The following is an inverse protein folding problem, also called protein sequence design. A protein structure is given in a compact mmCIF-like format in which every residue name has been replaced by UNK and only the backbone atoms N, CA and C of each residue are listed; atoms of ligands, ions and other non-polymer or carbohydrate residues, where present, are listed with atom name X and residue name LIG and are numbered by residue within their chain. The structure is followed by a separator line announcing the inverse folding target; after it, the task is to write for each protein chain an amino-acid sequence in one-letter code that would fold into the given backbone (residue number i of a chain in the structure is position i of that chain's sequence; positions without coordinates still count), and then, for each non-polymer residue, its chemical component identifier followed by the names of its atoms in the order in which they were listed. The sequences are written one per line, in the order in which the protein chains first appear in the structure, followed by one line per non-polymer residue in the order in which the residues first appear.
data_IF_310630262866
#
_entry.id   IF_310630262866
#
_cell.length_a   1.000
_cell.length_b   1.000
_cell.length_c   1.000
_cell.angle_alpha   90.00
_cell.angle_beta   90.00
_cell.angle_gamma   90.00
#
_symmetry.space_group_name_H-M   'P 1'
#
loop_
_entity.id
_entity.type
_entity.pdbx_description
1 polymer ?
#
# COMPACT_ATOMS: atom_id res chain seq x y z
N UNK A 1 -5.45 19.21 7.23
CA UNK A 1 -4.64 18.25 6.39
C UNK A 1 -3.41 18.04 7.69
N UNK A 2 -2.68 18.18 8.65
CA UNK A 2 -2.10 17.70 9.44
C UNK A 2 -2.51 17.28 10.77
N UNK A 3 -3.56 17.89 11.05
CA UNK A 3 -4.93 17.20 12.04
C UNK A 3 -5.48 15.61 11.55
N UNK A 4 -5.60 15.71 10.93
CA UNK A 4 -6.22 14.37 9.92
C UNK A 4 -5.03 13.23 9.80
N UNK A 5 -4.07 13.48 9.35
CA UNK A 5 -3.08 12.62 9.48
C UNK A 5 -2.61 12.10 10.92
N UNK A 6 -2.34 12.92 12.02
CA UNK A 6 -2.20 12.76 13.25
C UNK A 6 -3.43 11.82 13.66
N UNK A 7 -4.60 11.95 13.44
CA UNK A 7 -5.73 11.58 14.07
C UNK A 7 -5.69 9.96 13.42
N UNK A 8 -5.28 9.68 12.11
CA UNK A 8 -5.10 8.59 11.13
C UNK A 8 -4.37 7.76 11.58
N UNK A 9 -3.13 7.90 12.08
CA UNK A 9 -2.10 7.55 12.86
C UNK A 9 -2.21 7.22 14.21
N UNK A 10 -3.02 7.85 14.84
CA UNK A 10 -3.18 7.68 16.43
C UNK A 10 -4.32 6.43 16.13
N UNK A 11 -5.37 6.20 15.22
CA UNK A 11 -6.46 5.69 15.41
C UNK A 11 -5.84 3.76 14.85
N UNK A 12 -5.10 3.94 13.64
CA UNK A 12 -4.03 2.85 13.00
C UNK A 12 -3.26 2.08 14.42
N UNK A 13 -2.26 2.78 15.08
CA UNK A 13 -1.95 2.88 16.58
C UNK A 13 -2.65 2.04 17.37
N UNK A 14 -4.12 2.30 17.44
CA UNK A 14 -5.41 2.24 18.64
C UNK A 14 -5.35 0.86 18.11
N UNK A 15 -5.46 0.73 17.07
CA UNK A 15 -5.80 -0.81 16.18
C UNK A 15 -4.68 -1.86 16.07
N UNK A 16 -3.60 -1.62 15.79
CA UNK A 16 -2.72 -2.20 16.36
C UNK A 16 -2.59 -2.14 18.17
N UNK A 17 -2.76 -1.45 19.11
CA UNK A 17 -3.19 -2.05 20.59
C UNK A 17 -4.24 -3.42 20.46
N UNK A 18 -5.56 -2.94 19.86
CA UNK A 18 -6.65 -3.57 19.80
C UNK A 18 -5.99 -5.59 19.26
N UNK A 19 -5.49 -5.39 18.51
CA UNK A 19 -5.17 -6.47 17.60
C UNK A 19 -3.84 -7.49 18.02
N UNK A 20 -2.67 -6.42 18.56
CA UNK A 20 -1.87 -7.06 18.99
C UNK A 20 -1.40 -6.58 20.26
N UNK A 21 -2.06 -7.10 21.20
CA UNK A 21 -1.59 -6.76 22.76
C UNK A 21 -0.57 -7.48 23.23
N UNK A 22 0.69 -6.95 23.66
CA UNK A 22 1.64 -7.63 24.30
C UNK A 22 2.59 -7.86 22.65
N UNK A 23 2.35 -7.83 21.44
CA UNK A 23 3.21 -7.57 20.56
C UNK A 23 2.65 -8.85 19.91
N UNK A 24 1.58 -9.54 20.33
CA UNK A 24 0.98 -11.25 19.69
C UNK A 24 -0.10 -10.64 18.95
N UNK A 25 -0.30 -11.56 17.65
CA UNK A 25 -1.32 -11.48 16.72
C UNK A 25 -2.68 -12.17 17.64
N UNK A 26 -3.63 -11.35 17.24
CA UNK A 26 -4.69 -12.19 18.05
C UNK A 26 -5.69 -12.89 16.74
N UNK A 27 -5.36 -14.43 17.14
CA UNK A 27 -5.84 -15.13 15.84
C UNK A 27 -7.46 -14.82 15.40
N UNK A 28 -8.25 -14.51 16.21
CA UNK A 28 -9.74 -14.20 15.71
C UNK A 28 -9.68 -12.65 15.31
N UNK A 29 -8.67 -12.11 15.22
CA UNK A 29 -8.37 -10.56 14.81
C UNK A 29 -8.18 -9.85 13.42
N UNK A 30 -8.05 -11.00 12.94
CA UNK A 30 -7.32 -10.28 11.14
C UNK A 30 -8.45 -9.58 10.34
N UNK A 31 -9.40 -10.40 10.20
CA UNK A 31 -10.56 -9.67 9.94
C UNK A 31 -11.27 -8.92 10.09
N UNK A 32 -11.33 -9.05 11.30
CA UNK A 32 -11.83 -7.26 11.67
C UNK A 32 -11.00 -6.46 11.80
N UNK A 33 -9.74 -6.39 11.96
CA UNK A 33 -8.57 -5.55 11.53
C UNK A 33 -9.09 -4.93 10.47
N UNK A 34 -8.98 -6.12 9.36
CA UNK A 34 -8.82 -5.58 7.81
C UNK A 34 -10.14 -4.69 7.45
N UNK A 35 -10.73 -4.79 8.01
CA UNK A 35 -12.55 -4.16 8.09
C UNK A 35 -12.51 -2.79 8.64
N UNK A 36 -11.86 -2.70 10.44
CA UNK A 36 -11.36 -1.62 10.67
C UNK A 36 -10.57 -0.87 10.16
N UNK A 37 -9.81 -1.32 9.34
CA UNK A 37 -8.46 -0.51 8.60
C UNK A 37 -8.90 0.18 6.90
N UNK A 38 -10.38 -0.66 6.57
CA UNK A 38 -10.66 -0.29 5.40
C UNK A 38 -12.17 0.82 5.59
N UNK A 39 -12.52 1.06 7.02
CA UNK A 39 -13.75 1.70 7.09
C UNK A 39 -12.47 3.09 7.27
N UNK A 40 -11.60 3.49 8.47
CA UNK A 40 -10.27 4.02 8.54
C UNK A 40 -10.16 4.97 7.51
N UNK A 41 -9.87 3.73 5.95
CA UNK A 41 -9.26 4.38 4.76
C UNK A 41 -10.14 5.38 4.32
N UNK A 42 -11.76 5.02 4.36
CA UNK A 42 -12.49 5.49 3.72
C UNK A 42 -13.18 7.12 4.15
N UNK A 43 -12.32 6.64 5.47
CA UNK A 43 -12.53 8.40 6.39
C UNK A 43 -11.71 9.31 6.50
N UNK A 44 -10.49 8.90 6.01
CA UNK A 44 -9.62 9.93 5.65
C UNK A 44 -8.55 9.41 4.04
N UNK A 45 -9.55 9.49 3.31
CA UNK A 45 -8.84 9.64 2.09
C UNK A 45 -7.55 10.05 1.30
N UNK A 46 -7.93 11.10 1.89
CA UNK A 46 -6.24 12.32 1.66
C UNK A 46 -5.64 11.85 2.63
N UNK A 47 -5.64 11.83 3.81
CA UNK A 47 -3.82 11.86 4.91
C UNK A 47 -3.28 10.32 4.69
N UNK A 48 -4.79 9.27 4.50
CA UNK A 48 -3.96 7.89 4.23
C UNK A 48 -3.04 7.99 2.52
N UNK A 49 -3.74 8.54 1.34
CA UNK A 49 -3.00 8.90 0.01
C UNK A 49 -1.73 9.73 0.12
N UNK A 50 -1.80 10.82 1.14
CA UNK A 50 -0.21 11.15 1.29
C UNK A 50 0.49 10.45 2.41
N UNK A 51 0.17 9.85 3.54
CA UNK A 51 0.59 8.78 3.53
C UNK A 51 1.25 7.95 2.99
N UNK A 52 0.46 6.86 2.32
CA UNK A 52 1.52 5.94 1.76
C UNK A 52 2.31 6.18 0.42
N UNK A 53 1.68 7.34 -0.51
CA UNK A 53 2.79 8.26 -1.51
C UNK A 53 4.30 8.35 -1.25
N UNK A 54 3.86 9.14 0.42
CA UNK A 54 5.74 9.30 0.77
C UNK A 54 6.11 8.47 1.53
N UNK A 55 5.53 7.31 1.94
CA UNK A 55 5.83 6.09 2.44
C UNK A 55 6.92 5.03 1.07
N UNK A 56 5.80 4.55 0.04
CA UNK A 56 6.30 4.29 -0.83
C UNK A 56 7.63 5.17 -1.69
N UNK A 57 7.55 6.57 -1.94
CA UNK A 57 8.35 7.11 -2.24
C UNK A 57 9.88 7.24 -1.48
N UNK A 58 9.55 7.42 0.08
CA UNK A 58 11.00 7.11 0.72
C UNK A 58 11.39 5.38 0.43
N UNK A 59 10.33 4.53 0.43
CA UNK A 59 11.71 3.09 0.78
C UNK A 59 11.95 3.05 -1.00
N UNK A 60 11.28 3.63 -2.08
CA UNK A 60 12.08 3.46 -3.70
C UNK A 60 13.37 4.23 -3.58
N UNK A 61 13.37 5.24 -3.14
CA UNK A 61 14.63 6.36 -3.03
C UNK A 61 15.34 5.75 -2.74
N UNK A 62 15.39 5.03 -1.80
CA UNK A 62 16.90 4.22 -1.44
C UNK A 62 17.44 3.28 -2.07
N UNK A 63 16.98 2.75 -3.33
CA UNK A 63 17.60 1.59 -3.77
C UNK A 63 17.14 1.93 -4.90
N UNK A 64 16.87 3.02 -5.82
CA UNK A 64 16.62 3.20 -6.82
C UNK A 64 16.71 4.59 -7.39
N UNK A 65 17.06 5.00 -8.58
CA UNK A 65 17.10 6.14 -8.62
C UNK A 65 16.51 7.03 -9.54
N UNK A 66 15.33 5.95 -9.86
CA UNK A 66 13.85 6.50 -10.21
C UNK A 66 12.76 6.04 -9.40
N UNK A 67 12.69 6.56 -8.41
CA UNK A 67 12.02 6.28 -7.72
C UNK A 67 10.23 5.87 -8.00
N UNK A 68 9.55 6.43 -9.04
CA UNK A 68 8.25 6.21 -9.81
C UNK A 68 8.27 5.02 -10.93
N UNK A 69 9.27 4.61 -10.95
CA UNK A 69 9.43 3.45 -11.77
C UNK A 69 9.80 2.27 -11.32
N UNK A 70 8.26 1.09 -11.21
CA UNK A 70 8.39 0.05 -10.59
C UNK A 70 8.98 -0.99 -12.32
N UNK A 71 9.81 -1.86 -11.75
CA UNK A 71 9.81 -3.34 -12.55
C UNK A 71 9.87 -4.43 -12.09
N UNK A 72 8.68 -5.41 -12.29
CA UNK A 72 8.26 -6.64 -11.98
C UNK A 72 8.99 -7.38 -13.62
N UNK A 73 9.69 -8.44 -12.87
CA UNK A 73 10.41 -9.27 -13.35
C UNK A 73 9.57 -10.42 -13.32
N UNK A 74 9.08 -11.07 -14.58
CA UNK A 74 8.58 -12.32 -14.42
C UNK A 74 9.32 -13.18 -15.12
N UNK A 75 9.90 -14.35 -14.01
CA UNK A 75 10.44 -15.09 -14.96
C UNK A 75 10.46 -16.20 -15.88
N UNK A 76 11.18 -16.64 -16.76
CA UNK A 76 11.37 -17.26 -17.92
C UNK A 76 10.35 -19.17 -17.33
N UNK A 77 9.59 -19.42 -18.13
CA UNK A 77 8.92 -20.79 -17.16
C UNK A 77 9.13 -21.68 -18.46
N UNK A 78 10.15 -22.74 -18.35
CA UNK A 78 10.58 -23.74 -19.09
C UNK A 78 9.60 -24.67 -19.20
N UNK A 79 8.62 -25.20 -18.75
CA UNK A 79 7.66 -25.56 -19.33
C UNK A 79 6.39 -24.70 -19.87
N UNK A 80 6.54 -23.58 -20.07
CA UNK A 80 5.65 -23.01 -20.94
C UNK A 80 6.09 -22.35 -22.33
N UNK A 81 7.93 -22.63 -21.83
CA UNK A 81 8.37 -21.61 -23.26
C UNK A 81 8.14 -20.34 -23.57
N UNK A 82 7.63 -19.83 -22.01
CA UNK A 82 7.80 -18.13 -22.29
C UNK A 82 8.65 -17.43 -21.78
N UNK A 83 8.93 -16.94 -22.42
CA UNK A 83 10.21 -15.91 -22.59
C UNK A 83 10.31 -14.86 -20.98
N UNK A 84 11.27 -14.49 -20.64
CA UNK A 84 11.30 -13.13 -19.44
C UNK A 84 10.52 -12.36 -20.05
N UNK A 85 9.92 -11.83 -19.24
CA UNK A 85 9.24 -10.57 -19.35
C UNK A 85 9.55 -9.67 -18.14
N UNK A 86 9.73 -8.36 -18.71
CA UNK A 86 9.78 -7.63 -17.43
C UNK A 86 8.70 -6.40 -17.98
N UNK A 87 7.77 -6.23 -16.58
CA UNK A 87 6.57 -5.47 -17.45
C UNK A 87 7.31 -3.91 -16.59
N UNK A 88 6.87 -2.80 -16.87
CA UNK A 88 7.39 -1.40 -16.26
C UNK A 88 5.92 -0.72 -16.04
N UNK A 89 6.16 -0.64 -14.19
CA UNK A 89 4.53 0.61 -14.39
C UNK A 89 5.09 1.76 -13.46
N UNK A 90 5.14 2.96 -14.49
CA UNK A 90 5.58 4.48 -14.29
C UNK A 90 4.18 5.51 -13.16
N UNK A 91 4.51 6.02 -12.64
CA UNK A 91 4.15 7.28 -12.57
C UNK A 91 4.43 8.33 -12.48
N UNK A 92 4.34 9.72 -12.88
CA UNK A 92 4.65 10.57 -13.42
C UNK A 92 5.34 11.78 -12.37
N UNK A 93 4.53 11.52 -11.01
CA UNK A 93 5.04 12.53 -9.79
C UNK A 93 4.64 11.68 -8.45
N UNK A 94 5.35 12.07 -7.23
CA UNK A 94 4.84 11.62 -6.07
C UNK A 94 2.87 12.02 -6.39
N UNK A 95 2.65 13.42 -6.61
CA UNK A 95 1.01 13.89 -6.48
C UNK A 95 0.30 13.00 -7.18
N UNK A 96 1.04 12.15 -8.44
CA UNK A 96 0.15 11.22 -9.58
C UNK A 96 -0.50 10.44 -8.80
N UNK A 97 1.11 9.95 -7.60
CA UNK A 97 0.56 8.40 -7.40
C UNK A 97 -0.56 8.46 -5.97
N UNK A 98 -0.44 9.77 -5.57
CA UNK A 98 -1.19 10.86 -4.28
C UNK A 98 -2.61 10.57 -4.72
N UNK A 99 -3.03 11.24 -6.26
CA UNK A 99 -4.29 11.21 -6.86
C UNK A 99 -4.66 9.70 -6.67
N UNK A 100 -3.89 9.10 -7.79
CA UNK A 100 -4.19 7.36 -7.74
C UNK A 100 -4.63 6.41 -6.40
N UNK A 101 -4.08 7.18 -5.30
CA UNK A 101 -4.06 6.30 -4.15
C UNK A 101 -5.37 6.57 -3.76
N UNK A 102 -5.74 7.96 -4.15
CA UNK A 102 -7.20 9.22 -3.56
C UNK A 102 -7.87 7.96 -4.43
N UNK A 103 -7.79 7.68 -5.73
CA UNK A 103 -9.03 7.60 -6.46
C UNK A 103 -9.23 6.20 -6.09
N UNK A 104 -8.32 5.43 -5.99
CA UNK A 104 -8.61 4.07 -5.61
C UNK A 104 -9.51 4.10 -4.58
N UNK A 105 -9.53 4.57 -3.08
CA UNK A 105 -9.85 4.52 -2.26
C UNK A 105 -11.74 5.11 -2.28
N UNK A 106 -11.72 5.98 -3.47
CA UNK A 106 -13.25 6.83 -4.10
C UNK A 106 -13.97 5.97 -4.22
N UNK A 107 -13.44 5.35 -5.20
CA UNK A 107 -14.13 4.04 -6.29
C UNK A 107 -14.58 3.29 -5.92
N UNK A 108 -14.14 2.40 -4.41
CA UNK A 108 -15.04 1.42 -3.73
C UNK A 108 -14.97 -0.19 -4.38
N UNK A 109 -14.52 -0.08 -5.85
CA UNK A 109 -14.80 -1.24 -6.41
C UNK A 109 -13.68 -2.43 -6.71
N UNK A 110 -12.37 -1.89 -6.51
CA UNK A 110 -11.02 -2.35 -5.69
C UNK A 110 -11.18 -3.26 -4.35
N UNK A 111 -11.75 -4.01 -4.03
CA UNK A 111 -11.81 -4.65 -2.43
C UNK A 111 -10.04 -5.44 -2.25
N UNK A 112 -9.62 -6.03 -3.47
CA UNK A 112 -8.55 -6.34 -3.53
C UNK A 112 -7.37 -5.02 -3.21
N UNK A 113 -7.38 -3.98 -3.90
CA UNK A 113 -6.38 -3.23 -3.84
C UNK A 113 -6.84 -2.20 -2.40
N UNK A 114 -7.58 -2.57 -1.96
CA UNK A 114 -8.34 -1.91 -0.56
C UNK A 114 -7.66 -2.52 0.47
N UNK A 115 -7.80 -3.94 0.44
CA UNK A 115 -6.76 -4.73 1.15
C UNK A 115 -5.27 -4.46 1.33
N UNK A 116 -4.46 -4.35 0.07
CA UNK A 116 -3.01 -4.14 -0.12
C UNK A 116 -3.00 -3.02 0.52
N UNK A 117 -3.99 -1.85 0.48
CA UNK A 117 -3.59 -0.30 1.32
C UNK A 117 -3.67 -0.20 2.79
N UNK A 118 -4.79 -1.10 3.08
CA UNK A 118 -4.97 -1.69 4.54
C UNK A 118 -3.97 -2.44 5.66
N UNK A 119 -3.38 -3.24 3.99
CA UNK A 119 -1.81 -3.79 5.25
C UNK A 119 -1.06 -2.96 4.89
N UNK A 120 -0.60 -2.35 3.93
CA UNK A 120 0.39 -1.51 3.83
C UNK A 120 0.24 -0.31 4.93
N UNK A 121 -0.67 0.60 4.86
CA UNK A 121 -1.13 1.37 6.31
C UNK A 121 -0.65 0.77 7.19
N UNK A 122 -1.16 -0.16 8.21
CA UNK A 122 -0.71 -0.76 8.63
C UNK A 122 0.60 -1.23 9.34
N UNK A 123 1.25 -1.98 8.28
CA UNK A 123 2.62 -2.10 8.37
C UNK A 123 3.19 -0.62 8.84
N UNK A 124 3.34 0.07 7.69
CA UNK A 124 4.43 1.76 7.39
C UNK A 124 3.96 2.32 8.81
N UNK A 125 2.45 2.69 9.46
CA UNK A 125 2.85 3.24 10.65
C UNK A 125 3.16 2.44 11.78
N UNK A 126 2.86 1.09 11.64
CA UNK A 126 3.62 0.19 12.94
C UNK A 126 4.88 -0.56 12.60
N UNK A 127 5.47 -0.04 11.84
CA UNK A 127 6.61 -0.16 11.35
C UNK A 127 8.35 -0.87 12.40
N UNK A 128 7.89 0.25 13.53
CA UNK A 128 8.90 0.07 14.87
C UNK A 128 8.29 -1.51 15.60
N UNK A 129 6.74 -1.41 15.89
CA UNK A 129 6.46 -2.01 16.88
C UNK A 129 6.06 -3.51 16.34
N UNK A 130 6.18 -3.42 14.71
CA UNK A 130 6.09 -4.70 14.05
C UNK A 130 7.36 -5.59 13.61
N UNK A 131 8.56 -4.89 13.72
CA UNK A 131 10.04 -5.10 13.38
C UNK A 131 10.09 -5.25 12.01
N UNK A 132 9.34 -5.12 11.35
CA UNK A 132 9.17 -5.14 10.13
C UNK A 132 10.73 -4.87 9.39
N UNK A 133 11.44 -5.26 8.27
CA UNK A 133 12.36 -4.91 7.72
C UNK A 133 12.31 -4.32 6.76
N UNK A 134 13.14 -3.54 6.29
CA UNK A 134 12.76 -2.26 5.13
C UNK A 134 12.49 -2.86 3.85
N UNK A 135 13.19 -4.23 3.47
CA UNK A 135 12.95 -4.61 2.01
C UNK A 135 11.22 -6.04 2.27
N UNK A 136 10.84 -6.27 3.30
CA UNK A 136 9.43 -6.60 3.36
C UNK A 136 8.56 -5.86 3.28
N UNK A 137 8.84 -4.51 3.83
CA UNK A 137 8.04 -3.06 3.63
C UNK A 137 7.99 -2.65 2.04
N UNK A 138 9.47 -2.62 1.71
CA UNK A 138 9.33 -2.44 0.24
C UNK A 138 8.59 -3.78 -0.88
N UNK A 139 8.54 -4.78 -0.57
CA UNK A 139 8.08 -5.61 -1.31
C UNK A 139 6.63 -5.39 -1.34
N UNK A 140 6.17 -4.78 -0.04
CA UNK A 140 4.59 -4.88 -0.11
C UNK A 140 4.39 -3.16 -0.41
N UNK A 141 4.92 -2.76 -0.85
CA UNK A 141 4.45 -1.26 -1.31
C UNK A 141 4.84 -1.09 -2.73
N UNK A 142 5.92 -2.09 -3.42
CA UNK A 142 5.82 -2.33 -4.56
C UNK A 142 4.62 -3.12 -5.18
N UNK A 143 4.17 -4.14 -4.58
CA UNK A 143 2.62 -4.88 -4.79
C UNK A 143 1.43 -3.97 -4.59
N UNK A 144 1.72 -2.87 -3.59
CA UNK A 144 0.61 -1.50 -3.75
C UNK A 144 0.51 -1.07 -4.94
N UNK A 145 1.63 -0.73 -5.17
CA UNK A 145 1.77 0.57 -6.03
C UNK A 145 1.37 -0.23 -7.65
N UNK A 146 1.59 -0.92 -7.71
CA UNK A 146 1.41 -1.89 -8.87
C UNK A 146 -0.01 -2.12 -9.12
N UNK A 147 -1.03 -2.55 -8.00
CA UNK A 147 -2.12 -2.80 -7.46
C UNK A 147 -2.54 -1.50 -8.09
N UNK A 148 -2.32 0.08 -8.02
CA UNK A 148 -2.72 1.07 -8.16
C UNK A 148 -2.92 1.15 -9.23
N UNK A 149 -1.81 1.27 -10.27
CA UNK A 149 -1.20 2.08 -11.17
C UNK A 149 -2.38 0.85 -11.95
N UNK A 150 -2.46 -0.59 -11.95
CA UNK A 150 -3.34 -1.32 -12.96
C UNK A 150 -4.51 -0.84 -12.81
N UNK A 151 -5.07 -0.89 -11.53
CA UNK A 151 -6.67 -0.44 -11.60
C UNK A 151 -6.76 1.22 -12.02
N UNK A 152 -5.97 2.44 -11.94
CA UNK A 152 -6.12 3.24 -12.62
C UNK A 152 -6.18 3.34 -14.34
N UNK A 153 -4.97 2.41 -14.48
CA UNK A 153 -4.98 2.55 -16.69
C UNK A 153 -6.49 1.35 -16.63
N UNK A 154 -6.85 0.68 -16.15
CA UNK A 154 -8.15 -0.12 -16.13
C UNK A 154 -9.46 1.01 -16.25
N UNK A 155 -9.65 1.81 -15.67
CA UNK A 155 -10.54 2.54 -15.56
C UNK A 155 -10.40 3.82 -16.38
N UNK A 156 -9.27 3.97 -17.01
CA UNK A 156 -9.22 4.99 -18.05
C UNK A 156 -9.74 4.36 -19.46
N UNK A 157 -9.98 2.86 -19.12
CA UNK A 157 -10.76 2.11 -20.72
C UNK A 157 -12.11 2.33 -20.86
N UNK A 158 -12.82 2.37 -19.46
CA UNK A 158 -14.22 2.01 -19.51
C UNK A 158 -14.99 3.72 -19.60
#
# INVERSE_FOLDING_TARGET
MNRDLEALEDRVYVLHKKHYPHGKAVRSGLSALQSELRTLIGQYPEATALLLSSSIYRLHRRVSSDPFTLKRYTPRSVMRLRPARTQTFHFESQQDLTLSIQHVIKTSQAVQSLDQLATFLFQSVNQPSLRIIDNELRDTSESVAIAIHLFSTNNRHN
#
